data_IF_436700703922
#
_entry.id   IF_436700703922
#
_cell.length_a   1.000
_cell.length_b   1.000
_cell.length_c   1.000
_cell.angle_alpha   90.00
_cell.angle_beta   90.00
_cell.angle_gamma   90.00
#
_symmetry.space_group_name_H-M   'P 1'
#
loop_
_entity.id
_entity.type
_entity.pdbx_description
1 polymer ?
#
# COMPACT_ATOMS: atom_id res chain seq x y z
N UNK A 1 35.37 -15.06 -4.21
CA UNK A 1 35.55 -13.61 -3.95
C UNK A 1 35.43 -13.72 -2.60
N UNK A 2 36.62 -13.50 -1.83
CA UNK A 2 36.99 -13.33 -0.76
C UNK A 2 35.68 -12.06 0.45
N UNK A 3 35.80 -12.40 1.39
CA UNK A 3 34.64 -11.55 2.54
C UNK A 3 35.72 -10.44 2.83
N UNK A 4 35.77 -8.84 2.38
CA UNK A 4 36.18 -7.87 2.37
C UNK A 4 35.79 -6.99 3.73
N UNK A 5 34.74 -7.50 4.49
CA UNK A 5 34.65 -6.87 5.98
C UNK A 5 33.68 -7.53 6.53
N UNK A 6 34.27 -7.51 8.07
CA UNK A 6 33.44 -8.12 9.11
C UNK A 6 31.61 -7.84 9.58
N UNK A 7 32.11 -6.55 9.73
CA UNK A 7 30.89 -5.81 10.08
C UNK A 7 30.16 -4.55 9.24
N UNK A 8 31.35 -3.91 8.54
CA UNK A 8 31.19 -2.46 8.09
C UNK A 8 30.17 -2.45 6.54
N UNK A 9 30.64 -3.28 5.68
CA UNK A 9 29.41 -3.86 4.49
C UNK A 9 29.53 -2.62 3.50
N UNK A 10 28.59 -2.27 2.77
CA UNK A 10 28.27 -1.34 2.24
C UNK A 10 28.83 0.21 2.80
N UNK A 11 28.59 0.11 4.02
CA UNK A 11 29.15 1.55 5.11
C UNK A 11 30.40 1.92 4.82
N UNK A 12 31.20 0.67 4.71
CA UNK A 12 32.85 0.54 5.06
C UNK A 12 33.28 2.30 4.31
N UNK A 13 32.60 2.45 3.08
CA UNK A 13 32.59 3.63 2.28
C UNK A 13 33.12 4.71 3.12
N UNK A 14 32.16 4.75 4.05
CA UNK A 14 32.44 6.14 5.37
C UNK A 14 33.55 6.36 6.28
N UNK A 15 34.22 4.86 6.15
CA UNK A 15 35.83 4.97 6.80
C UNK A 15 35.49 5.06 8.30
N UNK A 16 35.92 5.39 9.12
CA UNK A 16 36.01 6.03 10.59
C UNK A 16 35.21 7.23 11.06
N UNK A 17 34.65 7.81 9.71
CA UNK A 17 33.76 8.87 9.64
C UNK A 17 32.53 8.34 10.71
N UNK A 18 31.55 9.14 11.00
CA UNK A 18 30.07 9.77 11.35
C UNK A 18 29.34 8.92 12.77
N UNK A 19 30.37 8.31 13.24
CA UNK A 19 30.35 6.66 14.18
C UNK A 19 29.52 6.09 13.85
N UNK A 20 29.72 5.00 14.55
CA UNK A 20 28.72 3.65 14.64
C UNK A 20 27.37 3.66 14.47
N UNK A 21 26.51 4.28 15.20
CA UNK A 21 25.15 4.32 15.45
C UNK A 21 24.49 4.72 14.45
N UNK A 22 24.89 5.74 13.80
CA UNK A 22 24.55 6.48 12.16
C UNK A 22 25.18 5.63 10.85
N UNK A 23 26.45 5.15 10.85
CA UNK A 23 26.37 4.05 9.81
C UNK A 23 25.86 2.88 9.68
N UNK A 24 25.46 2.08 11.04
CA UNK A 24 24.42 1.14 11.06
C UNK A 24 22.92 1.55 10.45
N UNK A 25 22.63 2.73 10.90
CA UNK A 25 21.16 3.49 10.45
C UNK A 25 20.95 3.38 8.53
N UNK A 26 22.13 4.06 8.39
CA UNK A 26 22.57 4.40 7.30
C UNK A 26 22.56 2.98 6.12
N UNK A 27 23.58 2.04 7.06
CA UNK A 27 23.70 0.58 6.14
C UNK A 27 22.21 0.01 6.15
N UNK A 28 21.25 0.11 6.92
CA UNK A 28 19.75 -0.58 7.00
C UNK A 28 19.35 0.16 5.73
N UNK A 29 19.06 1.12 5.68
CA UNK A 29 18.71 2.35 4.66
C UNK A 29 19.32 1.42 2.93
N UNK A 30 20.95 1.68 3.02
CA UNK A 30 21.53 1.68 1.40
C UNK A 30 20.85 0.52 0.89
N UNK A 31 21.08 -0.93 2.03
CA UNK A 31 21.04 -2.33 1.51
C UNK A 31 19.61 -2.81 1.28
N UNK A 32 18.20 -1.84 1.70
CA UNK A 32 17.22 -1.23 1.02
C UNK A 32 17.14 -1.25 -0.40
N UNK A 33 17.55 0.19 -0.45
CA UNK A 33 18.03 0.64 -1.40
C UNK A 33 18.50 0.36 -2.48
N UNK A 34 19.32 -0.65 -2.61
CA UNK A 34 19.81 -1.62 -3.10
C UNK A 34 19.38 -2.86 -3.63
N UNK A 35 19.01 -3.57 -2.37
CA UNK A 35 18.24 -4.97 -2.93
C UNK A 35 17.06 -4.37 -4.51
N UNK A 36 16.93 -5.76 -4.85
CA UNK A 36 15.87 -5.98 -6.27
C UNK A 36 14.64 -6.82 -5.28
N UNK A 37 14.05 -5.71 -6.18
CA UNK A 37 12.24 -6.02 -5.88
C UNK A 37 11.85 -6.51 -6.65
N UNK A 38 10.32 -7.47 -6.53
CA UNK A 38 9.42 -8.03 -7.37
C UNK A 38 8.52 -6.71 -7.94
N UNK A 39 8.68 -6.71 -8.76
CA UNK A 39 7.84 -6.01 -10.15
C UNK A 39 6.27 -6.19 -9.80
N UNK A 40 5.43 -5.49 -9.62
CA UNK A 40 3.73 -5.70 -9.37
C UNK A 40 3.16 -6.12 -10.65
N UNK A 41 3.39 -5.63 -11.92
CA UNK A 41 3.31 -6.07 -13.11
C UNK A 41 3.70 -7.21 -13.84
N UNK A 42 5.07 -8.00 -14.00
CA UNK A 42 5.43 -8.69 -14.37
C UNK A 42 5.97 -9.95 -13.27
N UNK A 43 5.76 -9.33 -11.90
CA UNK A 43 6.38 -10.85 -10.77
C UNK A 43 7.31 -10.85 -10.89
N UNK A 44 8.67 -10.51 -11.57
CA UNK A 44 9.84 -11.22 -12.08
C UNK A 44 10.77 -9.98 -11.06
N UNK A 45 12.02 -10.47 -10.31
CA UNK A 45 12.23 -9.52 -9.12
C UNK A 45 13.83 -8.79 -10.18
N UNK A 46 13.52 -7.75 -10.62
CA UNK A 46 14.17 -6.92 -11.36
C UNK A 46 13.65 -5.59 -11.28
N UNK A 47 13.00 -4.85 -10.70
CA UNK A 47 12.63 -3.79 -9.90
C UNK A 47 14.00 -2.74 -9.12
N UNK A 48 14.72 -1.83 -9.89
CA UNK A 48 15.23 -0.52 -9.54
C UNK A 48 15.19 0.62 -9.22
N UNK A 49 15.73 1.17 -7.96
CA UNK A 49 15.49 2.63 -7.75
C UNK A 49 16.04 3.22 -8.81
N UNK A 50 15.59 4.42 -9.54
CA UNK A 50 15.74 5.64 -10.30
C UNK A 50 16.04 6.47 -9.75
N UNK A 51 15.46 6.95 -9.16
CA UNK A 51 15.16 8.66 -8.30
C UNK A 51 14.63 8.48 -6.83
N UNK A 52 14.45 9.24 -6.10
CA UNK A 52 14.06 9.11 -4.71
C UNK A 52 12.41 9.08 -4.96
N UNK A 53 12.00 7.83 -4.85
CA UNK A 53 10.42 7.76 -4.92
C UNK A 53 10.09 6.84 -6.39
N UNK A 54 10.98 6.86 -7.33
CA UNK A 54 10.67 6.17 -8.76
C UNK A 54 11.60 4.97 -8.29
N UNK A 55 10.65 3.80 -9.03
CA UNK A 55 11.06 2.29 -9.18
C UNK A 55 11.07 2.52 -10.72
N UNK A 56 11.78 1.29 -11.00
CA UNK A 56 11.27 1.17 -12.47
C UNK A 56 11.89 -0.33 -12.76
N UNK A 57 11.19 -1.17 -13.58
CA UNK A 57 11.51 -2.87 -13.62
C UNK A 57 12.14 -2.73 -15.22
N UNK A 58 13.40 -3.78 -15.31
CA UNK A 58 14.15 -3.80 -16.42
C UNK A 58 13.86 -4.77 -16.79
N UNK A 59 12.67 -5.42 -16.81
CA UNK A 59 12.04 -6.45 -17.78
C UNK A 59 10.85 -6.28 -18.65
N UNK A 60 9.98 -5.47 -17.85
CA UNK A 60 8.75 -5.26 -18.58
C UNK A 60 8.62 -3.58 -18.48
N UNK A 61 9.53 -2.54 -18.18
CA UNK A 61 9.55 -1.43 -18.56
C UNK A 61 8.64 -0.46 -17.94
N UNK A 62 7.61 -1.27 -16.77
CA UNK A 62 6.84 -0.69 -15.49
C UNK A 62 7.91 0.39 -14.72
N UNK A 63 7.36 1.87 -14.77
CA UNK A 63 8.01 2.77 -14.05
C UNK A 63 6.57 2.98 -13.00
N UNK A 64 6.66 3.13 -11.38
CA UNK A 64 6.03 3.37 -10.62
C UNK A 64 6.56 4.11 -9.43
N UNK A 65 5.69 5.14 -9.06
CA UNK A 65 5.83 5.33 -7.50
C UNK A 65 5.85 4.44 -6.36
N UNK A 66 6.78 5.17 -5.35
CA UNK A 66 6.87 4.61 -4.23
C UNK A 66 7.64 5.07 -2.86
N UNK A 67 8.12 3.90 -2.32
CA UNK A 67 8.91 4.46 -0.69
C UNK A 67 10.44 5.00 -1.26
N UNK A 68 11.00 5.68 -0.40
CA UNK A 68 12.41 6.33 -0.96
C UNK A 68 13.29 5.33 -0.86
N UNK A 69 12.99 4.60 0.24
CA UNK A 69 13.86 3.65 0.91
C UNK A 69 13.87 2.34 -0.05
N UNK A 70 12.63 1.83 -0.35
CA UNK A 70 11.68 0.49 -0.26
C UNK A 70 10.58 1.16 -1.55
N UNK A 71 10.53 0.16 -2.37
CA UNK A 71 9.25 0.33 -3.51
C UNK A 71 7.46 0.65 -2.27
N UNK A 72 7.60 -0.59 -1.56
CA UNK A 72 6.01 -0.44 -1.22
C UNK A 72 6.50 -0.33 0.48
N UNK A 73 5.92 0.53 0.93
CA UNK A 73 6.37 1.17 2.40
C UNK A 73 5.34 0.26 3.43
N UNK A 74 5.12 0.45 4.55
CA UNK A 74 3.90 -0.15 5.71
C UNK A 74 3.10 0.74 5.24
N UNK A 75 2.84 2.06 5.14
CA UNK A 75 1.81 2.74 4.64
C UNK A 75 1.02 2.71 3.22
N UNK A 76 1.65 1.94 2.47
CA UNK A 76 1.63 1.46 0.99
C UNK A 76 0.61 0.50 0.87
N UNK A 77 1.44 -0.59 2.12
CA UNK A 77 0.85 -1.49 2.46
C UNK A 77 -0.69 -2.05 3.15
N UNK A 78 -0.73 -1.09 3.67
CA UNK A 78 -1.80 -0.72 4.80
C UNK A 78 -3.36 0.08 3.87
N UNK A 79 -2.17 1.13 3.06
CA UNK A 79 -3.47 1.62 1.78
C UNK A 79 -4.20 1.01 1.16
N UNK A 80 -3.06 -0.04 0.13
CA UNK A 80 -3.61 -1.29 -0.44
C UNK A 80 -4.65 -2.24 0.21
N UNK A 81 -4.37 -2.50 1.42
CA UNK A 81 -5.58 -2.96 2.36
C UNK A 81 -6.81 -3.02 2.39
N UNK A 82 -6.92 -1.55 2.48
CA UNK A 82 -8.37 -0.45 2.85
C UNK A 82 -8.86 -0.45 1.54
N UNK A 83 -8.16 -0.10 0.31
CA UNK A 83 -8.41 0.28 -1.59
C UNK A 83 -8.87 -1.62 -1.68
N UNK A 84 -8.53 -2.40 -1.38
CA UNK A 84 -8.95 -3.84 -1.73
C UNK A 84 -10.20 -3.97 -1.24
N UNK A 85 -10.30 -3.69 0.32
CA UNK A 85 -11.64 -4.16 1.15
C UNK A 85 -12.80 -2.65 0.25
N UNK A 86 -12.36 -1.60 -0.02
CA UNK A 86 -13.41 -0.91 -0.63
C UNK A 86 -14.07 -1.34 -2.00
N UNK A 87 -12.68 -1.62 -2.76
CA UNK A 87 -12.84 -2.43 -4.33
C UNK A 87 -13.83 -4.05 -3.97
N UNK A 88 -13.47 -4.42 -3.52
CA UNK A 88 -13.86 -5.96 -3.51
C UNK A 88 -15.33 -5.90 -2.95
N UNK A 89 -15.86 -4.69 -2.18
CA UNK A 89 -17.12 -4.86 -1.70
C UNK A 89 -17.08 -4.95 0.00
N UNK A 90 -17.26 -4.80 0.97
CA UNK A 90 -17.51 -5.49 2.30
C UNK A 90 -18.40 -6.82 1.40
N UNK A 91 -17.78 -7.98 2.16
CA UNK A 91 -17.93 -8.92 1.78
C UNK A 91 -19.38 -9.38 1.32
N UNK A 92 -19.85 -10.77 0.33
CA UNK A 92 -21.12 -10.87 0.05
C UNK A 92 -22.04 -10.73 1.29
N UNK A 93 -21.99 -10.94 2.35
CA UNK A 93 -23.22 -10.13 3.79
C UNK A 93 -23.12 -8.94 3.67
N UNK A 94 -22.24 -8.13 3.36
CA UNK A 94 -22.58 -6.72 3.51
C UNK A 94 -23.58 -6.07 2.63
N UNK A 95 -23.30 -6.85 0.74
CA UNK A 95 -24.33 -6.21 0.10
C UNK A 95 -25.89 -7.19 0.55
N UNK A 96 -25.73 -8.24 0.82
CA UNK A 96 -27.38 -8.42 2.05
C UNK A 96 -27.57 -8.20 3.09
N UNK A 97 -27.06 -7.08 3.56
CA UNK A 97 -27.30 -6.05 4.67
C UNK A 97 -27.71 -5.03 3.91
N UNK A 98 -27.10 -4.29 3.23
CA UNK A 98 -27.27 -2.80 2.40
C UNK A 98 -28.47 -3.35 1.37
N UNK A 99 -28.80 -4.35 1.06
CA UNK A 99 -30.18 -4.66 0.57
C UNK A 99 -31.31 -4.95 1.32
N UNK A 100 -31.26 -4.97 2.53
CA UNK A 100 -32.33 -5.39 3.79
C UNK A 100 -32.34 -4.20 4.47
N UNK A 101 -31.11 -3.60 4.40
CA UNK A 101 -31.60 -1.74 5.20
C UNK A 101 -32.20 -1.01 4.06
N UNK A 102 -32.27 -0.96 2.96
CA UNK A 102 -32.72 -0.50 1.51
C UNK A 102 -34.21 -1.15 1.12
N UNK A 103 -34.98 -2.25 1.58
CA UNK A 103 -35.89 -2.64 1.53
C UNK A 103 -36.56 -2.24 2.98
N UNK A 104 -36.37 -2.35 4.44
CA UNK A 104 -37.06 -1.88 5.16
C UNK A 104 -36.91 -0.09 4.87
N UNK A 105 -35.85 1.26 4.94
CA UNK A 105 -36.02 2.17 4.50
C UNK A 105 -37.03 2.32 3.13
N UNK A 106 -37.60 1.39 2.81
CA UNK A 106 -38.29 1.88 1.47
C UNK A 106 -39.79 1.56 2.07
N UNK A 107 -40.04 0.24 2.52
CA UNK A 107 -41.36 0.30 3.90
C UNK A 107 -41.85 1.56 4.38
N UNK A 108 -40.88 2.07 4.93
CA UNK A 108 -40.84 3.10 6.17
C UNK A 108 -41.45 4.23 5.20
N UNK A 109 -40.99 4.88 4.16
CA UNK A 109 -41.12 6.02 3.27
C UNK A 109 -42.69 5.76 2.93
N UNK A 110 -43.03 4.27 2.25
CA UNK A 110 -44.73 4.45 1.93
C UNK A 110 -45.53 4.80 3.10
N UNK A 111 -44.77 3.72 4.42
CA UNK A 111 -45.80 4.16 5.48
C UNK A 111 -46.31 5.34 6.35
N UNK A 112 -44.71 6.53 5.46
CA UNK A 112 -44.87 7.76 6.02
C UNK A 112 -45.40 8.54 4.74
N UNK A 113 -45.40 8.26 3.61
CA UNK A 113 -46.51 8.78 2.17
C UNK A 113 -47.91 8.28 2.90
N UNK A 114 -48.25 7.14 3.25
CA UNK A 114 -49.27 6.93 3.50
C UNK A 114 -49.96 7.70 4.64
N UNK A 115 -49.29 8.17 5.77
CA UNK A 115 -49.52 8.70 7.21
C UNK A 115 -49.82 10.40 6.88
N UNK A 116 -48.95 10.69 5.30
CA UNK A 116 -48.93 12.00 5.14
C UNK A 116 -50.48 12.27 4.23
N UNK A 117 -51.25 11.24 3.61
CA UNK A 117 -51.85 11.60 2.50
C UNK A 117 -52.76 11.37 3.45
N UNK A 118 -52.90 10.62 4.45
CA UNK A 118 -54.23 10.33 5.65
C UNK A 118 -54.51 11.68 6.19
N UNK A 119 -53.36 12.55 6.43
CA UNK A 119 -53.41 13.36 6.93
C UNK A 119 -53.70 14.83 6.29
N UNK A 120 -53.77 14.90 4.92
CA UNK A 120 -54.16 15.58 4.04
C UNK A 120 -55.61 15.57 3.70
N UNK A 121 -56.61 14.59 4.07
CA UNK A 121 -57.69 14.26 3.63
C UNK A 121 -58.44 14.84 4.89
N UNK A 122 -58.08 15.12 5.72
CA UNK A 122 -59.09 15.28 7.43
C UNK A 122 -58.72 17.06 6.83
#
# INVERSE_FOLDING_TARGET
MAKRTQKAGLTARFGSRYGVSVRRRAGSALKKKSKLYTCPKCHYVKVRRQSAGIWHCKKCDHTFSGGVWEPFTRASDANNRVVRRSLEGATATDMAVIAQQAAMDFERKIAEADEVADSEEE
#
